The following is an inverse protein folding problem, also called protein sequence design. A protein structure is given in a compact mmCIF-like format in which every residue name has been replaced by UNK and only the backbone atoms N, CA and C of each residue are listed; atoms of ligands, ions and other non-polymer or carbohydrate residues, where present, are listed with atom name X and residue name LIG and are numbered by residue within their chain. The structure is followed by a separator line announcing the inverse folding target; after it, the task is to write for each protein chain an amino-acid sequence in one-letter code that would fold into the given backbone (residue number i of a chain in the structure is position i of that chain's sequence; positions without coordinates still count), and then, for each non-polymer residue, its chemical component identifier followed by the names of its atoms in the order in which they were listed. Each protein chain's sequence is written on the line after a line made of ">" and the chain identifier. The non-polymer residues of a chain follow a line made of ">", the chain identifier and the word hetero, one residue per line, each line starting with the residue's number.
data_IF_936658155696
#
_entry.id   IF_936658155696
#
_cell.length_a   1.000
_cell.length_b   1.000
_cell.length_c   1.000
_cell.angle_alpha   90.00
_cell.angle_beta   90.00
_cell.angle_gamma   90.00
#
_symmetry.space_group_name_H-M   'P 1'
#
loop_
_entity.id
_entity.type
_entity.pdbx_description
1 polymer ?
#
# COMPACT_ATOMS: atom_id res chain seq x y z
N UNK A 1 8.59 -14.22 0.56
CA UNK A 1 8.24 -15.63 0.40
C UNK A 1 9.54 -16.48 -0.98
N UNK A 2 9.08 -15.98 -2.00
CA UNK A 2 9.97 -16.23 -2.93
C UNK A 2 11.23 -17.34 -2.97
N UNK A 3 11.96 -16.24 -2.19
CA UNK A 3 13.67 -16.72 -1.88
C UNK A 3 13.16 -17.56 -0.38
N UNK A 4 12.49 -17.56 0.45
CA UNK A 4 12.95 -18.43 0.89
C UNK A 4 12.42 -20.10 0.67
N UNK A 5 11.15 -19.85 -0.25
CA UNK A 5 11.08 -21.45 -1.15
C UNK A 5 12.32 -21.86 -1.56
N UNK A 6 13.12 -21.23 -2.50
CA UNK A 6 14.36 -21.28 -3.06
C UNK A 6 15.47 -22.05 -2.24
N UNK A 7 15.36 -20.76 -0.73
CA UNK A 7 16.53 -21.31 0.34
C UNK A 7 16.19 -22.95 0.46
N UNK A 8 14.60 -23.36 0.72
CA UNK A 8 14.49 -24.40 0.96
C UNK A 8 14.54 -25.69 0.20
N UNK A 9 15.45 -25.04 -1.09
CA UNK A 9 15.69 -26.05 -2.52
C UNK A 9 13.96 -25.94 -3.62
N UNK A 10 13.39 -25.28 -3.38
CA UNK A 10 11.87 -25.50 -4.05
C UNK A 10 12.85 -25.04 -5.70
N UNK A 11 12.24 -25.64 -6.43
CA UNK A 11 11.48 -24.89 -7.69
C UNK A 11 10.78 -23.40 -7.59
N UNK A 12 10.99 -22.28 -7.97
CA UNK A 12 10.15 -20.93 -7.90
C UNK A 12 9.57 -20.65 -9.18
N UNK A 13 8.62 -20.34 -9.15
CA UNK A 13 8.11 -19.68 -10.84
C UNK A 13 7.28 -18.39 -9.73
N UNK A 14 7.56 -17.08 -10.51
CA UNK A 14 6.81 -15.80 -10.44
C UNK A 14 6.37 -15.44 -11.10
N UNK A 15 4.95 -14.73 -11.41
CA UNK A 15 4.25 -13.54 -12.00
C UNK A 15 3.66 -12.51 -11.15
N UNK A 16 4.49 -11.56 -12.07
CA UNK A 16 4.17 -10.02 -11.79
C UNK A 16 3.88 -9.48 -12.93
N UNK A 17 3.13 -9.16 -13.51
CA UNK A 17 3.31 -8.10 -14.04
C UNK A 17 3.84 -6.67 -14.19
N UNK A 18 3.34 -5.95 -12.31
CA UNK A 18 3.85 -4.80 -12.08
C UNK A 18 5.17 -4.80 -11.70
N UNK A 19 5.87 -5.72 -11.66
CA UNK A 19 7.20 -6.05 -10.83
C UNK A 19 8.37 -4.35 -10.55
N UNK A 20 8.30 -3.74 -9.76
CA UNK A 20 9.38 -2.52 -9.89
C UNK A 20 10.41 -3.36 -9.88
N UNK A 21 11.72 -2.23 -10.41
CA UNK A 21 13.08 -2.57 -10.50
C UNK A 21 13.79 -3.10 -8.74
N UNK A 22 13.25 -2.23 -8.38
CA UNK A 22 13.94 -2.39 -6.73
C UNK A 22 12.97 -3.71 -6.35
N UNK A 23 12.17 -4.24 -6.69
CA UNK A 23 11.87 -5.71 -6.46
C UNK A 23 12.39 -6.61 -7.01
N UNK A 24 12.47 -6.53 -8.58
CA UNK A 24 13.04 -7.01 -8.98
C UNK A 24 14.65 -7.46 -8.48
N UNK A 25 15.26 -6.72 -8.11
CA UNK A 25 16.81 -6.99 -7.45
C UNK A 25 16.92 -7.03 -6.22
N UNK A 26 15.75 -7.50 -5.57
CA UNK A 26 15.63 -8.66 -4.20
C UNK A 26 15.30 -9.74 -4.43
N UNK A 27 14.78 -9.93 -5.87
CA UNK A 27 14.73 -11.69 -6.27
C UNK A 27 15.94 -12.22 -6.29
N UNK A 28 15.39 -13.25 -5.90
CA UNK A 28 17.08 -14.15 -5.99
C UNK A 28 16.34 -14.65 -7.74
N UNK A 29 18.05 -14.60 -8.23
CA UNK A 29 18.13 -15.20 -9.47
C UNK A 29 17.58 -16.32 -10.05
N UNK A 30 17.36 -17.53 -9.07
CA UNK A 30 16.77 -18.41 -9.43
C UNK A 30 15.62 -18.86 -9.42
N UNK A 31 14.72 -17.88 -9.36
CA UNK A 31 13.22 -17.83 -9.94
C UNK A 31 12.86 -17.94 -11.13
N UNK A 32 12.70 -18.37 -12.02
CA UNK A 32 11.66 -18.43 -13.12
C UNK A 32 10.24 -17.63 -13.67
N UNK A 33 10.98 -16.52 -14.36
CA UNK A 33 10.18 -15.27 -14.50
C UNK A 33 8.87 -16.15 -15.34
N UNK A 34 7.32 -16.23 -14.81
CA UNK A 34 6.44 -16.90 -15.52
C UNK A 34 5.95 -15.64 -16.57
N UNK A 35 5.35 -15.91 -17.77
CA UNK A 35 4.84 -14.35 -18.30
C UNK A 35 3.19 -14.29 -18.45
N UNK A 36 2.77 -15.39 -17.90
CA UNK A 36 1.47 -15.05 -17.42
C UNK A 36 0.94 -16.07 -16.42
N UNK A 37 -0.53 -16.45 -15.76
CA UNK A 37 -0.53 -16.57 -14.40
C UNK A 37 -0.72 -18.25 -14.54
N UNK A 38 -1.32 -18.42 -16.26
CA UNK A 38 -1.35 -19.85 -16.30
C UNK A 38 0.19 -20.56 -16.67
N UNK A 39 1.13 -19.96 -16.79
CA UNK A 39 1.93 -20.66 -16.65
C UNK A 39 2.52 -21.53 -15.19
N UNK A 40 2.32 -20.48 -14.10
CA UNK A 40 2.67 -20.94 -12.85
C UNK A 40 1.30 -21.97 -12.96
N UNK A 41 -0.05 -22.25 -12.94
CA UNK A 41 -1.06 -22.84 -12.73
C UNK A 41 -1.01 -24.67 -13.50
N UNK A 42 -0.23 -24.40 -14.43
CA UNK A 42 0.63 -25.87 -15.02
C UNK A 42 1.58 -26.48 -14.68
N UNK A 43 2.40 -25.36 -14.51
CA UNK A 43 3.55 -25.78 -13.62
C UNK A 43 4.01 -26.33 -12.10
N UNK A 44 3.28 -25.42 -10.96
CA UNK A 44 3.84 -25.60 -10.14
C UNK A 44 2.41 -26.50 -9.17
N UNK A 45 3.40 -27.20 -8.13
CA UNK A 45 2.53 -28.10 -6.99
C UNK A 45 2.08 -27.41 -5.94
N UNK A 46 2.76 -26.33 -5.57
CA UNK A 46 2.45 -25.01 -4.74
C UNK A 46 1.94 -24.19 -4.76
N UNK A 47 0.79 -23.69 -4.93
CA UNK A 47 0.63 -22.12 -5.62
C UNK A 47 0.18 -21.02 -4.63
N UNK A 48 0.91 -20.14 -4.17
CA UNK A 48 0.65 -18.66 -3.11
C UNK A 48 0.38 -17.59 -4.01
N UNK A 49 -0.78 -17.20 -3.89
CA UNK A 49 -1.24 -15.59 -4.41
C UNK A 49 -0.90 -14.51 -3.21
N UNK A 50 -0.42 -13.58 -3.83
CA UNK A 50 0.39 -11.93 -2.92
C UNK A 50 -0.25 -10.76 -4.10
N UNK A 51 -1.23 -10.40 -4.41
CA UNK A 51 -1.66 -9.96 -5.20
C UNK A 51 -2.62 -9.01 -4.56
N UNK A 52 -3.27 -7.59 -4.52
CA UNK A 52 -4.18 -6.96 -4.29
C UNK A 52 -5.54 -6.93 -4.83
N UNK A 53 -6.55 -6.79 -3.93
CA UNK A 53 -7.60 -6.86 -4.69
C UNK A 53 -8.32 -5.63 -5.25
N UNK A 54 -8.40 -6.04 -6.69
CA UNK A 54 -8.61 -5.20 -8.15
C UNK A 54 -9.81 -6.19 -8.53
N UNK A 55 -10.31 -5.26 -9.51
CA UNK A 55 -11.70 -5.98 -10.16
C UNK A 55 -10.67 -6.70 -11.29
N UNK A 56 -9.40 -6.81 -11.34
CA UNK A 56 -8.92 -7.72 -12.64
C UNK A 56 -8.86 -9.38 -11.65
N UNK A 57 -8.40 -9.23 -10.27
CA UNK A 57 -7.61 -10.38 -9.53
C UNK A 57 -8.65 -10.52 -8.87
N UNK A 58 -10.07 -9.94 -8.78
CA UNK A 58 -11.22 -10.84 -7.89
C UNK A 58 -11.30 -12.25 -9.12
N UNK A 59 -11.38 -12.90 -8.16
CA UNK A 59 -11.94 -14.05 -8.60
C UNK A 59 -11.04 -14.78 -9.17
N UNK A 60 -9.74 -14.42 -9.60
CA UNK A 60 -8.58 -15.27 -10.35
C UNK A 60 -8.81 -16.69 -9.89
N UNK A 61 -8.83 -17.10 -8.56
CA UNK A 61 -8.90 -18.46 -8.96
C UNK A 61 -10.33 -19.15 -8.61
N UNK A 62 -10.43 -19.32 -10.46
CA UNK A 62 -11.85 -19.91 -10.54
C UNK A 62 -12.05 -21.50 -11.19
N UNK A 63 -12.93 -21.68 -11.20
CA UNK A 63 -12.82 -23.38 -12.00
C UNK A 63 -12.30 -23.58 -13.32
N UNK A 64 -11.91 -22.49 -14.10
CA UNK A 64 -11.06 -22.32 -14.85
C UNK A 64 -9.67 -22.25 -15.11
N UNK A 65 -8.97 -21.50 -14.06
CA UNK A 65 -7.70 -21.77 -13.72
C UNK A 65 -7.41 -22.97 -12.91
N UNK A 66 -8.07 -23.28 -11.68
CA UNK A 66 -8.13 -24.65 -11.37
C UNK A 66 -7.65 -25.38 -12.14
N UNK A 67 -8.56 -25.85 -13.27
CA UNK A 67 -8.85 -26.59 -14.43
C UNK A 67 -7.70 -27.05 -14.90
N UNK A 68 -6.55 -25.71 -14.96
CA UNK A 68 -5.34 -25.57 -15.84
C UNK A 68 -4.46 -26.52 -14.47
N UNK A 69 -4.48 -26.27 -13.19
CA UNK A 69 -3.54 -26.74 -12.20
C UNK A 69 -3.64 -28.19 -12.34
N UNK A 70 -2.25 -28.36 -11.55
CA UNK A 70 -2.15 -30.10 -11.43
C UNK A 70 -3.37 -30.55 -10.75
N UNK A 71 -3.33 -32.14 -11.16
CA UNK A 71 -4.24 -32.69 -9.84
C UNK A 71 -2.96 -33.05 -8.61
N UNK A 72 -3.90 -32.52 -7.56
CA UNK A 72 -3.64 -32.44 -6.28
C UNK A 72 -2.75 -31.42 -5.60
N UNK A 73 -2.81 -30.30 -6.35
CA UNK A 73 -2.26 -29.04 -6.28
C UNK A 73 -2.83 -28.51 -4.89
N UNK A 74 -1.45 -27.69 -4.04
CA UNK A 74 -2.20 -27.07 -3.03
C UNK A 74 -1.70 -25.62 -3.19
N UNK A 75 -3.36 -24.96 -2.55
CA UNK A 75 -3.53 -23.39 -2.98
C UNK A 75 -3.15 -22.57 -0.87
N UNK A 76 -2.22 -21.59 -1.40
CA UNK A 76 -2.10 -20.99 -0.11
C UNK A 76 -2.67 -19.43 -0.64
N UNK A 77 -3.72 -18.87 0.14
CA UNK A 77 -4.07 -17.36 0.22
C UNK A 77 -4.21 -17.10 1.55
N UNK A 78 -3.19 -15.70 1.40
CA UNK A 78 -2.85 -15.40 2.75
C UNK A 78 -3.08 -13.45 2.22
N UNK A 79 -3.48 -13.20 1.32
CA UNK A 79 -3.55 -12.35 0.59
C UNK A 79 -4.83 -11.41 0.64
N UNK A 80 -5.89 -11.88 0.44
CA UNK A 80 -7.28 -11.42 0.10
C UNK A 80 -8.28 -12.19 0.10
N UNK A 81 -9.41 -12.34 0.57
CA UNK A 81 -10.34 -13.50 0.36
C UNK A 81 -11.25 -13.29 -0.77
N UNK A 82 -11.34 -12.38 -1.81
CA UNK A 82 -11.82 -12.66 -2.54
C UNK A 82 -11.34 -12.78 -3.92
N UNK A 83 -9.89 -12.98 -3.75
CA UNK A 83 -9.37 -13.70 -4.75
C UNK A 83 -9.60 -15.39 -5.49
N UNK A 84 -10.16 -15.89 -4.23
CA UNK A 84 -10.82 -17.11 -4.97
C UNK A 84 -12.01 -17.28 -4.61
N UNK A 85 -12.58 -17.99 -5.60
CA UNK A 85 -13.87 -18.50 -5.81
C UNK A 85 -14.28 -19.52 -5.10
N UNK A 86 -15.09 -19.24 -3.76
CA UNK A 86 -15.48 -19.83 -2.81
C UNK A 86 -16.23 -21.18 -2.97
N UNK A 87 -17.16 -21.60 -4.31
CA UNK A 87 -17.86 -22.62 -4.68
C UNK A 87 -17.10 -23.02 -5.36
N UNK A 88 -16.05 -22.66 -6.18
CA UNK A 88 -14.89 -23.66 -7.39
C UNK A 88 -14.14 -24.33 -5.78
N UNK A 89 -13.17 -23.58 -5.26
CA UNK A 89 -12.37 -24.09 -4.46
C UNK A 89 -12.72 -25.27 -3.69
N UNK A 90 -14.36 -25.23 -3.04
CA UNK A 90 -14.74 -25.93 -2.28
C UNK A 90 -15.22 -27.64 -3.68
N UNK A 91 -15.80 -27.12 -4.50
CA UNK A 91 -15.68 -28.32 -5.37
C UNK A 91 -14.97 -28.94 -5.95
N UNK A 92 -13.48 -28.72 -6.36
CA UNK A 92 -12.17 -28.67 -6.55
C UNK A 92 -11.67 -29.48 -4.70
N UNK A 93 -11.99 -29.11 -4.09
CA UNK A 93 -11.76 -30.08 -2.80
C UNK A 93 -12.06 -31.25 -2.87
N UNK A 94 -13.49 -31.08 -2.81
CA UNK A 94 -14.42 -32.29 -2.93
C UNK A 94 -13.71 -33.44 -4.06
N UNK A 95 -13.21 -32.65 -5.33
CA UNK A 95 -13.05 -33.51 -6.44
C UNK A 95 -11.81 -34.35 -6.21
N UNK A 96 -10.61 -33.80 -5.38
CA UNK A 96 -9.61 -34.04 -5.04
C UNK A 96 -8.40 -33.41 -6.49
N UNK A 97 -9.25 -32.68 -7.16
CA UNK A 97 -8.41 -31.66 -8.10
C UNK A 97 -7.46 -31.10 -7.14
N UNK A 98 -7.73 -29.96 -6.13
CA UNK A 98 -7.08 -29.71 -4.92
C UNK A 98 -6.73 -30.21 -4.13
N UNK A 99 -5.69 -30.61 -3.67
CA UNK A 99 -5.46 -31.74 -1.94
C UNK A 99 -5.78 -30.43 -1.16
N UNK A 100 -5.22 -29.37 -0.98
CA UNK A 100 -5.36 -28.36 0.13
C UNK A 100 -5.43 -27.12 -0.17
N UNK A 101 -6.45 -26.79 0.27
CA UNK A 101 -6.58 -25.18 0.53
C UNK A 101 -5.96 -24.58 1.63
N UNK A 102 -4.94 -23.89 1.93
CA UNK A 102 -4.63 -22.93 3.22
C UNK A 102 -5.53 -21.64 3.04
N UNK A 103 -5.97 -21.18 3.53
CA UNK A 103 -6.07 -19.53 3.87
C UNK A 103 -6.42 -19.06 5.28
N UNK A 104 -6.05 -17.65 5.18
CA UNK A 104 -6.42 -16.81 6.44
C UNK A 104 -7.73 -16.53 6.64
N UNK A 105 -9.18 -16.44 5.52
CA UNK A 105 -10.19 -15.98 5.45
C UNK A 105 -11.12 -17.35 5.89
N UNK A 106 -11.53 -17.14 7.40
CA UNK A 106 -12.49 -18.06 7.50
C UNK A 106 -14.03 -17.59 6.65
N UNK A 107 -14.60 -18.38 5.78
CA UNK A 107 -15.92 -18.29 5.34
C UNK A 107 -16.76 -19.23 5.65
N UNK A 108 -18.29 -19.28 5.64
CA UNK A 108 -18.72 -20.40 6.02
C UNK A 108 -19.18 -21.35 5.18
N UNK A 109 -18.65 -20.87 3.94
CA UNK A 109 -18.75 -22.40 2.41
C UNK A 109 -17.12 -23.44 3.13
N UNK A 110 -16.23 -22.74 3.27
CA UNK A 110 -14.92 -23.37 3.36
C UNK A 110 -14.72 -23.94 4.95
N UNK A 111 -15.31 -23.69 5.61
CA UNK A 111 -15.03 -23.55 7.27
C UNK A 111 -15.54 -25.32 7.35
N UNK A 112 -14.73 -26.43 7.86
CA UNK A 112 -15.21 -27.95 8.07
C UNK A 112 -15.09 -28.42 6.83
N UNK A 113 -15.01 -27.99 5.76
CA UNK A 113 -14.66 -28.92 4.39
C UNK A 113 -13.32 -29.74 4.30
N UNK A 114 -13.10 -31.07 4.38
CA UNK A 114 -11.71 -31.35 4.16
C UNK A 114 -11.18 -30.87 3.13
N UNK A 115 -9.21 -30.83 3.61
CA UNK A 115 -8.73 -30.31 3.26
C UNK A 115 -8.50 -29.05 3.02
N UNK A 116 -9.03 -28.27 3.59
CA UNK A 116 -9.01 -26.66 3.76
C UNK A 116 -8.47 -26.42 5.50
N UNK A 117 -7.69 -25.74 5.66
CA UNK A 117 -6.70 -25.51 6.86
C UNK A 117 -7.03 -24.13 6.96
N UNK A 118 -8.19 -23.65 7.61
CA UNK A 118 -8.54 -22.04 8.12
C UNK A 118 -7.93 -21.62 8.97
N UNK A 119 -7.39 -20.38 8.77
CA UNK A 119 -6.43 -19.49 9.87
C UNK A 119 -7.62 -18.09 10.09
N UNK A 120 -7.59 -17.82 11.27
CA UNK A 120 -8.98 -16.43 11.56
C UNK A 120 -7.96 -15.22 11.72
N UNK A 121 -7.79 -14.86 10.19
CA UNK A 121 -7.12 -13.83 9.86
C UNK A 121 -5.93 -13.46 10.75
N UNK A 122 -4.79 -13.88 10.78
CA UNK A 122 -3.79 -14.32 11.74
C UNK A 122 -2.24 -13.57 10.84
N UNK A 123 -1.73 -13.46 10.13
CA UNK A 123 -1.19 -13.42 9.15
C UNK A 123 -0.24 -12.24 9.51
N UNK A 124 -0.73 -10.95 10.54
CA UNK A 124 -0.03 -10.24 10.56
C UNK A 124 0.15 -10.32 12.03
N UNK A 125 -0.31 -11.28 12.80
CA UNK A 125 -1.04 -10.79 14.62
C UNK A 125 0.41 -11.39 15.07
N UNK A 126 2.02 -11.04 15.41
CA UNK A 126 3.21 -11.75 15.67
C UNK A 126 3.45 -10.28 16.40
N UNK A 127 3.99 -10.38 17.71
CA UNK A 127 4.54 -9.53 18.39
C UNK A 127 5.44 -8.78 17.65
N UNK A 128 6.40 -9.04 16.34
CA UNK A 128 7.36 -8.33 15.74
C UNK A 128 6.52 -7.52 15.20
N UNK A 129 5.55 -8.18 14.06
CA UNK A 129 4.60 -7.21 13.42
C UNK A 129 4.04 -5.92 14.01
N UNK A 130 3.57 -6.13 15.30
CA UNK A 130 2.53 -5.23 16.19
C UNK A 130 4.00 -3.84 16.47
N UNK A 131 5.16 -4.42 16.83
CA UNK A 131 6.05 -3.69 16.66
C UNK A 131 7.09 -2.75 16.19
N UNK A 132 6.76 -3.48 15.00
CA UNK A 132 7.01 -2.46 13.63
C UNK A 132 6.22 -1.75 13.23
N UNK A 133 4.53 -2.11 13.39
CA UNK A 133 3.48 -0.79 13.12
C UNK A 133 3.45 0.12 13.93
N UNK A 134 3.73 -0.02 15.38
CA UNK A 134 3.88 1.10 16.22
C UNK A 134 4.94 1.77 15.87
N UNK A 135 5.96 1.13 15.75
CA UNK A 135 7.61 1.94 15.58
C UNK A 135 7.06 3.16 14.05
N UNK A 136 6.89 2.62 13.34
CA UNK A 136 6.37 2.92 11.89
C UNK A 136 5.22 3.98 12.36
N UNK A 137 3.82 3.91 13.00
CA UNK A 137 2.95 5.28 12.57
C UNK A 137 3.41 6.15 14.12
N UNK A 138 3.94 5.41 15.09
CA UNK A 138 4.85 7.08 16.05
C UNK A 138 5.97 7.50 14.90
N UNK A 139 6.80 7.28 14.12
CA UNK A 139 7.29 8.23 13.38
C UNK A 139 7.04 8.67 12.81
N UNK A 140 6.11 8.31 11.84
CA UNK A 140 5.09 9.16 10.71
C UNK A 140 4.44 10.24 11.71
N UNK A 141 4.07 10.03 13.07
CA UNK A 141 2.50 10.99 13.29
C UNK A 141 4.06 12.13 14.23
N UNK A 142 5.00 11.69 14.66
CA UNK A 142 6.60 12.65 15.31
C UNK A 142 6.94 13.30 13.79
N UNK A 143 6.62 13.02 12.95
CA UNK A 143 7.65 13.33 11.80
C UNK A 143 6.16 14.83 10.69
N UNK A 144 4.95 14.17 10.91
CA UNK A 144 4.03 14.94 10.67
C UNK A 144 3.88 16.21 11.74
N UNK A 145 4.30 16.10 12.57
CA UNK A 145 3.97 17.45 13.79
C UNK A 145 5.09 17.82 13.72
N UNK A 146 6.39 17.64 13.66
CA UNK A 146 7.84 18.07 13.75
C UNK A 146 8.68 18.69 12.51
N UNK A 147 8.00 18.40 11.32
CA UNK A 147 8.52 18.59 9.85
C UNK A 147 7.21 18.47 9.24
N UNK A 148 6.20 18.26 9.26
CA UNK A 148 4.88 18.85 8.49
C UNK A 148 4.53 17.50 7.31
N UNK A 149 5.53 16.54 7.29
CA UNK A 149 6.16 15.52 6.40
C UNK A 149 4.76 14.90 6.33
N UNK A 150 3.87 14.28 5.13
CA UNK A 150 3.18 13.04 5.19
C UNK A 150 3.70 11.61 4.60
N UNK A 151 3.63 10.74 5.05
CA UNK A 151 4.10 9.80 4.18
C UNK A 151 3.17 8.52 4.63
N UNK A 152 2.95 7.13 3.65
CA UNK A 152 2.21 6.36 3.20
C UNK A 152 0.93 6.71 4.24
N UNK A 153 0.07 8.19 4.01
CA UNK A 153 -1.33 8.30 3.64
C UNK A 153 -2.48 7.71 3.05
N UNK A 154 -3.12 7.19 3.83
CA UNK A 154 -4.10 6.15 3.73
C UNK A 154 -5.47 6.60 2.73
N UNK A 155 -5.33 8.58 3.27
CA UNK A 155 -6.47 9.23 2.64
C UNK A 155 -6.26 10.62 2.61
N UNK A 156 -4.50 10.84 2.39
CA UNK A 156 -4.38 12.43 1.74
C UNK A 156 -3.55 12.14 0.85
N UNK A 157 -2.56 13.09 0.07
CA UNK A 157 -1.72 12.96 -0.67
C UNK A 157 -0.20 13.13 0.13
N UNK A 158 0.42 12.33 -0.05
CA UNK A 158 2.29 12.01 0.57
C UNK A 158 2.91 13.11 -0.04
N UNK A 159 3.54 14.53 0.97
CA UNK A 159 3.96 14.92 0.62
C UNK A 159 5.75 15.47 1.92
N UNK A 160 6.74 15.36 1.39
CA UNK A 160 7.81 15.10 2.01
C UNK A 160 9.24 15.98 1.62
N UNK A 161 9.46 17.06 2.36
CA UNK A 161 10.54 18.02 2.35
C UNK A 161 11.67 17.71 2.99
N UNK A 162 11.82 16.41 3.92
CA UNK A 162 12.68 16.01 4.74
C UNK A 162 12.49 16.90 6.79
N UNK A 163 13.06 17.38 7.09
CA UNK A 163 13.79 18.06 8.14
C UNK A 163 13.04 19.67 7.49
N UNK A 164 12.90 20.52 8.39
CA UNK A 164 12.36 21.63 8.80
C UNK A 164 13.86 22.03 8.80
N UNK A 165 13.52 23.66 7.79
CA UNK A 165 15.57 24.17 7.51
C UNK A 165 15.30 25.40 9.03
N UNK A 166 16.17 25.83 9.27
CA UNK A 166 16.42 27.03 10.04
C UNK A 166 15.44 28.24 11.02
N UNK A 167 14.49 28.21 9.28
CA UNK A 167 13.16 28.98 9.06
C UNK A 167 11.87 28.25 9.35
N UNK A 168 10.81 28.84 9.59
CA UNK A 168 9.86 28.53 9.75
C UNK A 168 9.07 27.85 8.96
N UNK A 169 8.07 26.79 8.86
CA UNK A 169 7.45 25.64 7.80
C UNK A 169 5.88 26.15 7.84
N UNK A 170 5.60 26.70 7.17
CA UNK A 170 4.00 26.58 6.51
C UNK A 170 3.49 25.40 5.64
N UNK A 171 2.55 24.72 6.26
CA UNK A 171 1.86 23.58 6.00
C UNK A 171 0.43 23.92 6.00
N UNK A 172 -0.22 23.88 4.48
CA UNK A 172 -1.48 24.06 3.85
C UNK A 172 -2.20 22.82 3.71
N UNK A 173 -3.12 22.39 4.10
CA UNK A 173 -4.31 21.15 3.99
C UNK A 173 -4.97 22.34 3.25
N UNK A 174 -5.80 22.01 1.68
CA UNK A 174 -6.44 22.51 0.96
C UNK A 174 -7.26 21.54 0.19
N UNK A 175 -8.15 22.37 -0.73
CA UNK A 175 -8.82 21.61 -1.46
C UNK A 175 -7.97 21.29 -3.04
N UNK A 176 -8.65 20.54 -3.88
CA UNK A 176 -7.11 20.68 -4.98
C UNK A 176 -8.25 21.58 -6.02
N UNK A 177 -8.60 22.99 -5.51
CA UNK A 177 -8.80 23.89 -6.69
C UNK A 177 -7.87 24.61 -7.43
N UNK A 178 -8.55 25.35 -8.70
CA UNK A 178 -7.37 26.08 -9.38
C UNK A 178 -6.60 27.56 -8.46
N UNK A 179 -5.69 28.06 -8.79
CA UNK A 179 -4.96 29.32 -8.00
C UNK A 179 -4.60 29.30 -6.85
N UNK A 180 -5.12 28.01 -5.52
CA UNK A 180 -4.63 27.77 -4.25
C UNK A 180 -3.15 28.38 -4.34
N UNK A 181 -2.33 27.66 -5.10
CA UNK A 181 -0.60 27.58 -4.88
C UNK A 181 -0.59 29.50 -4.84
N UNK A 182 -0.71 29.55 -6.13
CA UNK A 182 -0.85 31.66 -6.44
C UNK A 182 -0.95 32.35 -5.52
N UNK A 183 -2.58 32.10 -4.92
CA UNK A 183 -3.05 32.91 -3.80
C UNK A 183 -1.94 32.58 -2.44
N UNK A 184 -1.44 31.35 -1.61
CA UNK A 184 -0.64 31.52 -0.82
C UNK A 184 0.95 32.36 -1.35
N UNK A 185 1.35 32.21 -2.27
CA UNK A 185 2.90 32.61 -2.28
C UNK A 185 2.32 34.30 -2.78
N UNK A 186 1.20 34.77 -3.37
CA UNK A 186 1.26 36.30 -3.33
C UNK A 186 0.71 36.80 -2.18
N UNK A 187 0.43 36.34 -1.20
CA UNK A 187 0.33 36.65 -0.05
C UNK A 187 1.65 36.81 0.51
N UNK A 188 2.54 35.81 0.63
CA UNK A 188 4.08 35.82 1.23
C UNK A 188 4.68 36.99 1.05
N UNK A 189 4.02 37.05 -0.57
CA UNK A 189 5.58 38.21 -1.17
C UNK A 189 4.77 39.12 -0.98
N UNK A 190 3.15 39.59 -0.66
CA UNK A 190 3.36 41.13 -0.12
C UNK A 190 3.64 41.36 1.24
N UNK A 191 4.04 40.13 1.55
CA UNK A 191 4.35 40.24 3.57
C UNK A 191 5.83 40.07 3.60
N UNK A 192 6.71 40.22 1.87
CA UNK A 192 7.72 40.57 1.79
C UNK A 192 8.44 39.07 2.64
N UNK A 193 8.24 37.63 2.35
CA UNK A 193 8.64 36.74 3.26
C UNK A 193 8.96 35.80 1.76
N UNK A 194 10.77 35.59 1.52
CA UNK A 194 11.20 34.58 0.80
C UNK A 194 10.80 33.18 1.20
N UNK A 195 10.47 32.41 -0.07
CA UNK A 195 10.06 31.11 0.22
C UNK A 195 11.31 30.47 -0.37
N UNK A 196 12.38 29.61 0.50
CA UNK A 196 13.24 28.75 0.22
C UNK A 196 12.70 27.48 -0.75
N UNK A 197 12.19 27.01 -0.30
CA UNK A 197 12.00 25.59 -0.67
C UNK A 197 9.95 25.01 -0.60
N UNK A 198 9.48 24.76 -1.55
CA UNK A 198 7.88 24.50 -1.75
C UNK A 198 7.94 23.55 -2.28
N UNK A 199 7.15 22.44 -1.86
CA UNK A 199 6.51 21.26 -2.67
C UNK A 199 4.67 21.29 -2.92
N UNK A 200 3.89 20.70 -3.24
CA UNK A 200 2.67 20.48 -3.35
C UNK A 200 2.60 19.04 -3.91
N UNK A 201 1.78 18.49 -3.63
CA UNK A 201 1.32 17.52 -3.49
C UNK A 201 -0.69 16.90 -3.65
N UNK A 202 -1.24 16.89 -4.71
CA UNK A 202 -2.28 16.36 -4.81
C UNK A 202 -3.06 14.87 -4.61
N UNK A 203 -4.22 14.52 -4.23
CA UNK A 203 -4.98 13.50 -4.36
C UNK A 203 -6.08 13.62 -4.69
N UNK A 204 -6.85 13.22 -5.43
CA UNK A 204 -8.03 13.99 -5.92
C UNK A 204 -8.72 14.92 -5.39
N UNK A 205 -9.41 15.27 -4.70
CA UNK A 205 -10.01 16.97 -3.82
C UNK A 205 -9.31 17.32 -3.37
N UNK A 206 -8.27 17.06 -2.99
CA UNK A 206 -7.40 17.22 -1.85
C UNK A 206 -6.27 17.62 -2.05
N UNK A 207 -5.69 18.83 -1.77
CA UNK A 207 -4.02 18.92 -1.58
C UNK A 207 -3.38 19.47 -0.48
N UNK A 208 -2.03 19.17 -0.39
CA UNK A 208 -0.84 19.51 0.35
C UNK A 208 0.15 20.76 -0.06
N UNK A 209 0.06 21.81 0.65
CA UNK A 209 1.37 22.51 0.28
C UNK A 209 2.06 22.56 1.26
N UNK A 210 3.59 22.81 0.77
CA UNK A 210 4.32 22.92 2.31
C UNK A 210 5.22 24.07 1.79
N UNK A 211 5.73 25.07 2.41
CA UNK A 211 6.60 25.97 2.70
C UNK A 211 7.25 26.43 3.51
N UNK A 212 8.51 26.42 2.97
CA UNK A 212 9.78 26.98 4.09
C UNK A 212 10.17 28.15 3.61
N UNK A 213 9.80 29.19 4.76
CA UNK A 213 10.14 30.69 4.92
C UNK A 213 11.07 31.69 5.55
N UNK A 214 11.42 32.19 5.17
CA UNK A 214 12.76 32.84 6.16
C UNK A 214 11.71 33.51 6.89
N UNK A 215 12.68 33.68 8.36
CA UNK A 215 12.21 34.19 9.30
C UNK A 215 10.93 33.34 9.95
N UNK A 216 10.18 34.64 10.85
CA UNK A 216 8.97 34.35 11.54
C UNK A 216 7.82 34.65 11.26
N UNK A 217 6.60 33.68 10.68
CA UNK A 217 5.15 33.78 10.23
C UNK A 217 4.42 34.65 11.81
N UNK A 218 3.89 35.41 11.01
CA UNK A 218 3.14 36.33 12.02
C UNK A 218 1.88 35.43 11.95
N UNK A 219 0.69 35.84 13.12
CA UNK A 219 -0.17 35.35 13.51
C UNK A 219 -1.33 35.91 12.40
N UNK A 220 -1.06 36.95 11.96
CA UNK A 220 -1.61 37.54 10.70
C UNK A 220 -1.50 36.63 9.43
N UNK A 221 -0.10 36.27 9.05
CA UNK A 221 0.00 35.79 8.12
C UNK A 221 -1.28 34.16 8.11
N UNK A 222 -0.84 33.67 9.27
CA UNK A 222 -1.48 32.61 9.42
C UNK A 222 -2.67 32.16 9.33
N UNK A 223 -3.73 33.54 9.84
CA UNK A 223 -5.02 33.73 9.67
C UNK A 223 -5.51 34.34 8.34
N UNK A 224 -4.84 34.98 7.79
CA UNK A 224 -5.02 35.36 6.18
C UNK A 224 -5.15 34.20 5.37
N UNK A 225 -3.74 32.83 5.51
CA UNK A 225 -3.77 31.79 4.81
C UNK A 225 -5.42 31.03 5.05
N UNK A 226 -5.33 30.82 6.17
CA UNK A 226 -6.38 30.32 6.97
C UNK A 226 -7.95 30.37 6.60
N UNK A 227 -7.64 31.67 5.90
CA UNK A 227 -9.35 32.53 5.47
C UNK A 227 -9.48 32.31 4.19
N UNK A 228 -8.26 31.66 3.41
CA UNK A 228 -8.28 31.68 1.80
C UNK A 228 -9.88 30.25 1.46
N UNK A 229 -10.37 30.56 0.97
CA UNK A 229 -11.62 29.93 0.29
C UNK A 229 -10.39 28.37 -0.09
N UNK A 230 -11.00 27.40 0.68
CA UNK A 230 -10.74 26.20 -0.10
C UNK A 230 -9.66 25.57 0.86
N UNK A 231 -8.58 26.31 1.75
CA UNK A 231 -8.03 26.06 2.93
C UNK A 231 -8.99 25.30 3.89
N UNK A 232 -8.57 24.18 4.23
CA UNK A 232 -9.03 23.34 5.59
C UNK A 232 -8.09 23.51 6.59
N UNK A 233 -6.98 23.87 6.42
CA UNK A 233 -6.17 23.90 7.98
C UNK A 233 -4.66 24.39 7.08
N UNK A 234 -4.09 25.00 8.46
CA UNK A 234 -2.82 25.81 8.49
C UNK A 234 -2.54 25.23 9.08
N UNK A 235 -1.06 25.05 9.85
CA UNK A 235 0.15 25.09 10.11
C UNK A 235 1.58 25.82 10.11
N UNK A 236 1.48 26.51 11.50
CA UNK A 236 3.14 26.80 11.45
C UNK A 236 3.81 26.07 12.63
N UNK A 237 5.26 25.34 11.59
CA UNK A 237 5.98 24.55 12.35
C UNK A 237 7.09 25.86 12.82
N UNK A 238 7.19 25.77 13.73
CA UNK A 238 7.77 26.56 14.64
C UNK A 238 9.44 25.72 14.62
#
# INVERSE_FOLDING_TARGET
>A
MANAAVHLGMEVYGYDPYVSVDSAWRLSRNIHHAKTADEIYKECDYITVHVPALEDTKGMINKDAISLMKKGVVILNFARDVLVNQEDIVDALVSEKVRCYVTDFPTKEIVGVRGAIVIPHLGASTEESEDNCAKMAAAEVKDFLENGNITHSVNFPDCDMGAKGEGERITILHKNIPNMIGQFTALLAEKNMNIEVMTNKSRKEYAYTMLDVDGTVSEDVEAQLAAVEGVLKVRVIR
#
